data_IF_305926644112
#
_entry.id   IF_305926644112
#
_cell.length_a   1.000
_cell.length_b   1.000
_cell.length_c   1.000
_cell.angle_alpha   90.00
_cell.angle_beta   90.00
_cell.angle_gamma   90.00
#
_symmetry.space_group_name_H-M   'P 1'
#
loop_
_entity.id
_entity.type
_entity.pdbx_description
1 polymer ?
#
# COMPACT_ATOMS: atom_id res chain seq x y z
N UNK A 1 22.72 17.44 7.77
CA UNK A 1 22.51 16.68 6.80
C UNK A 1 20.82 16.90 6.82
N UNK A 2 20.44 16.42 8.30
CA UNK A 2 18.66 16.54 8.28
C UNK A 2 18.12 17.46 8.30
N UNK A 3 18.49 18.55 9.06
CA UNK A 3 18.31 20.31 9.08
C UNK A 3 18.72 20.63 7.31
N UNK A 4 19.48 20.21 6.65
CA UNK A 4 19.58 20.81 5.16
C UNK A 4 18.21 20.09 4.26
N UNK A 5 17.83 18.59 4.35
CA UNK A 5 17.04 17.99 3.72
C UNK A 5 15.63 18.09 4.26
N UNK A 6 15.85 18.44 5.06
CA UNK A 6 13.90 19.12 5.72
C UNK A 6 13.98 20.49 6.18
N UNK A 7 14.56 21.38 5.55
CA UNK A 7 14.88 23.15 5.49
C UNK A 7 14.36 23.43 4.30
N UNK A 8 14.07 24.76 4.24
CA UNK A 8 13.41 25.45 3.06
C UNK A 8 14.13 25.21 1.75
N UNK A 9 15.91 24.74 1.53
CA UNK A 9 16.09 24.32 0.86
C UNK A 9 16.93 22.80 0.57
N UNK A 10 15.90 22.01 1.16
CA UNK A 10 15.12 20.55 1.48
C UNK A 10 15.41 20.09 -0.48
N UNK A 11 13.94 20.66 -1.03
CA UNK A 11 14.45 20.12 -2.41
C UNK A 11 15.48 20.39 -3.74
N UNK A 12 15.43 21.17 -2.86
CA UNK A 12 16.90 22.18 -4.25
C UNK A 12 18.13 21.62 -4.01
N UNK A 13 18.35 20.93 -2.42
CA UNK A 13 19.49 20.05 -1.79
C UNK A 13 18.87 18.95 -2.76
N UNK A 14 18.08 18.02 -2.47
CA UNK A 14 17.82 16.83 -3.33
C UNK A 14 18.28 16.80 -5.25
N UNK A 15 17.56 17.56 -5.62
CA UNK A 15 17.62 18.40 -6.91
C UNK A 15 18.85 18.26 -7.35
N UNK A 16 19.59 19.14 -6.94
CA UNK A 16 21.20 19.10 -7.20
C UNK A 16 21.96 17.84 -6.60
N UNK A 17 22.02 17.25 -5.82
CA UNK A 17 22.15 15.81 -5.42
C UNK A 17 22.04 14.63 -6.38
N UNK A 18 20.73 14.61 -6.81
CA UNK A 18 20.64 13.87 -8.08
C UNK A 18 20.61 14.46 -9.06
N UNK A 19 21.07 15.54 -9.38
CA UNK A 19 21.47 15.89 -10.99
C UNK A 19 22.92 16.05 -10.70
N UNK A 20 23.71 15.85 -9.64
CA UNK A 20 25.05 15.81 -9.51
C UNK A 20 25.54 14.08 -9.83
N UNK A 21 26.69 14.29 -11.23
CA UNK A 21 27.69 13.46 -11.80
C UNK A 21 28.40 12.43 -10.50
N UNK A 22 27.85 11.37 -10.06
CA UNK A 22 28.61 11.20 -8.77
C UNK A 22 29.26 9.70 -9.10
N UNK A 23 30.82 9.61 -8.52
CA UNK A 23 31.30 8.63 -8.59
C UNK A 23 30.59 6.86 -8.24
N UNK A 24 30.95 5.90 -8.68
CA UNK A 24 30.37 5.11 -8.31
C UNK A 24 28.68 4.62 -8.28
N UNK A 25 28.11 5.33 -8.94
CA UNK A 25 27.02 5.38 -9.08
C UNK A 25 25.60 6.38 -8.03
N UNK A 26 26.64 6.74 -7.84
CA UNK A 26 26.30 7.70 -6.07
C UNK A 26 25.91 7.15 -4.88
N UNK A 27 27.04 6.01 -4.83
CA UNK A 27 26.96 5.39 -3.27
C UNK A 27 27.87 6.26 -2.30
N UNK A 28 28.42 7.38 -2.07
CA UNK A 28 29.05 8.26 -1.20
C UNK A 28 27.74 8.53 -0.76
N UNK A 29 26.76 9.56 -1.36
CA UNK A 29 25.38 10.41 -1.15
C UNK A 29 24.59 9.06 -0.69
N UNK A 30 24.50 8.21 -1.34
CA UNK A 30 23.57 7.45 -0.54
C UNK A 30 24.12 6.72 0.62
N UNK A 31 24.82 6.39 1.11
CA UNK A 31 25.56 6.33 2.44
C UNK A 31 24.73 6.85 3.64
N UNK A 32 24.25 8.20 2.78
CA UNK A 32 23.76 9.42 3.96
C UNK A 32 22.28 8.88 4.57
N UNK A 33 21.68 8.13 3.75
CA UNK A 33 20.37 7.75 3.73
C UNK A 33 19.98 6.36 4.41
N UNK A 34 21.35 5.21 3.99
CA UNK A 34 21.32 4.11 4.71
C UNK A 34 20.67 3.76 6.21
N UNK A 35 20.87 4.81 6.81
CA UNK A 35 20.73 4.96 8.48
C UNK A 35 19.28 4.71 8.95
N UNK A 36 18.27 5.58 8.09
CA UNK A 36 16.73 5.89 7.84
C UNK A 36 15.71 4.75 8.29
N UNK A 37 16.30 3.34 7.57
CA UNK A 37 15.66 2.43 7.67
C UNK A 37 15.94 1.92 9.16
N UNK A 38 16.84 1.31 9.40
CA UNK A 38 17.26 0.88 10.88
C UNK A 38 16.90 1.79 11.79
N UNK A 39 16.74 3.06 11.98
CA UNK A 39 16.22 3.69 12.77
C UNK A 39 14.44 3.77 13.18
N UNK A 40 13.68 3.41 12.06
CA UNK A 40 12.28 3.05 12.72
C UNK A 40 12.15 1.66 13.46
N UNK A 41 13.07 1.10 13.14
CA UNK A 41 12.94 -0.35 14.11
C UNK A 41 13.47 -0.35 15.14
N UNK A 42 14.57 0.89 15.58
CA UNK A 42 15.30 1.16 16.72
C UNK A 42 14.47 2.01 17.61
N UNK A 43 14.79 1.77 18.89
CA UNK A 43 14.58 2.16 20.24
C UNK A 43 14.47 3.88 20.74
N UNK A 44 15.26 4.18 19.92
CA UNK A 44 15.56 5.81 19.98
C UNK A 44 14.67 6.28 19.18
N UNK A 45 13.90 7.58 20.09
CA UNK A 45 12.49 8.25 19.91
C UNK A 45 13.31 9.07 18.67
N UNK A 46 14.01 9.75 19.07
CA UNK A 46 15.13 11.40 18.42
C UNK A 46 15.30 10.65 17.12
N UNK A 47 15.97 9.70 16.83
CA UNK A 47 16.16 9.05 15.40
C UNK A 47 15.34 8.74 14.67
N UNK A 48 14.14 8.51 14.93
CA UNK A 48 13.05 7.79 14.65
C UNK A 48 11.91 9.15 14.12
N UNK A 49 12.33 9.76 14.61
CA UNK A 49 11.42 11.33 14.31
C UNK A 49 12.11 11.81 13.45
N UNK A 50 13.76 11.68 13.27
CA UNK A 50 14.60 12.48 12.65
C UNK A 50 14.74 11.82 11.04
N UNK A 51 14.54 10.47 11.08
CA UNK A 51 14.36 9.56 9.96
C UNK A 51 12.99 10.01 9.44
N UNK A 52 11.77 9.83 9.87
CA UNK A 52 10.83 10.51 9.40
C UNK A 52 10.49 11.57 8.11
N UNK A 53 11.09 12.71 9.46
CA UNK A 53 11.25 13.73 8.85
C UNK A 53 11.90 14.02 7.68
N UNK A 54 12.86 13.19 7.02
CA UNK A 54 13.93 13.13 6.03
C UNK A 54 13.11 12.54 5.16
N UNK A 55 12.19 11.20 5.11
CA UNK A 55 11.60 10.74 4.83
C UNK A 55 10.28 11.71 4.02
N UNK A 56 9.99 12.11 4.90
CA UNK A 56 8.82 12.84 4.59
C UNK A 56 9.18 13.72 3.79
N UNK A 57 10.27 14.46 3.20
CA UNK A 57 10.95 15.47 2.18
C UNK A 57 11.47 14.75 1.54
N UNK A 58 12.00 13.49 1.54
CA UNK A 58 12.05 12.72 0.27
C UNK A 58 10.65 12.31 -0.44
N UNK A 59 9.77 12.01 0.17
CA UNK A 59 8.38 11.67 -0.59
C UNK A 59 8.31 12.99 -1.05
N UNK A 60 7.84 13.98 -0.39
CA UNK A 60 7.40 15.27 -1.39
C UNK A 60 8.38 15.66 -2.38
N UNK A 61 9.93 15.25 -2.58
CA UNK A 61 10.47 15.39 -3.49
C UNK A 61 10.28 14.57 -4.61
N UNK A 62 9.97 13.41 -4.96
CA UNK A 62 9.59 12.71 -5.41
C UNK A 62 8.51 12.31 -6.40
N UNK A 63 7.50 13.09 -5.12
CA UNK A 63 6.03 13.63 -5.47
C UNK A 63 5.96 14.83 -6.04
N UNK A 64 6.86 15.76 -6.18
CA UNK A 64 6.44 16.69 -7.14
C UNK A 64 7.81 17.29 -7.86
N UNK A 65 8.91 16.45 -8.20
CA UNK A 65 9.86 16.68 -9.04
C UNK A 65 10.30 14.72 -9.79
N UNK A 66 9.11 14.56 -10.63
CA UNK A 66 9.25 13.12 -11.48
C UNK A 66 10.30 13.20 -12.43
N UNK A 67 10.71 13.70 -12.91
CA UNK A 67 11.66 14.05 -14.15
C UNK A 67 13.00 14.01 -13.54
N UNK A 68 13.51 14.93 -12.39
CA UNK A 68 14.10 14.75 -11.52
C UNK A 68 14.82 13.41 -10.88
N UNK A 69 13.49 13.36 -10.33
CA UNK A 69 14.03 11.35 -9.83
C UNK A 69 13.88 10.39 -10.77
N UNK A 70 13.25 10.60 -11.91
CA UNK A 70 14.27 9.99 -13.41
C UNK A 70 15.40 9.87 -13.39
N UNK A 71 15.71 11.07 -13.44
CA UNK A 71 17.25 11.45 -13.95
C UNK A 71 17.97 10.73 -12.96
N UNK A 72 17.73 10.92 -11.34
CA UNK A 72 18.34 10.69 -9.93
C UNK A 72 18.78 8.84 -10.47
N UNK A 73 17.34 8.07 -10.94
CA UNK A 73 17.96 6.76 -10.68
C UNK A 73 18.75 6.62 -12.04
N UNK A 74 19.19 7.43 -13.51
CA UNK A 74 19.38 7.42 -14.39
C UNK A 74 20.88 7.25 -14.57
N UNK A 75 21.33 8.37 -13.51
CA UNK A 75 22.44 9.27 -13.10
C UNK A 75 23.28 8.07 -11.75
N UNK A 76 22.24 8.22 -11.10
CA UNK A 76 22.70 7.34 -9.52
C UNK A 76 21.96 6.76 -8.90
N UNK A 77 21.84 5.86 -9.75
CA UNK A 77 20.70 4.03 -9.40
C UNK A 77 21.26 3.68 -7.56
N UNK A 78 22.42 3.87 -7.10
CA UNK A 78 22.68 3.62 -6.06
C UNK A 78 21.97 4.96 -4.78
N UNK A 79 22.24 5.90 -4.95
CA UNK A 79 21.94 6.56 -4.38
C UNK A 79 20.04 6.94 -4.24
N UNK A 80 19.48 6.59 -5.80
CA UNK A 80 17.63 6.42 -6.00
C UNK A 80 17.49 4.97 -4.88
N UNK A 81 18.43 4.30 -5.05
CA UNK A 81 17.86 2.62 -3.98
C UNK A 81 18.15 2.93 -2.70
N UNK A 82 18.97 3.96 -2.02
CA UNK A 82 18.54 4.06 -0.74
C UNK A 82 17.84 5.13 -0.48
N UNK A 83 16.83 6.07 -1.42
CA UNK A 83 16.23 6.87 -1.07
C UNK A 83 14.90 5.95 -1.31
N UNK A 84 15.02 5.12 -2.28
CA UNK A 84 13.81 4.87 -2.62
C UNK A 84 13.55 3.62 -1.14
N UNK A 85 14.72 3.05 -0.67
CA UNK A 85 14.14 2.14 0.62
C UNK A 85 14.35 2.73 1.61
N UNK A 86 14.60 4.16 2.25
CA UNK A 86 14.30 4.67 3.22
C UNK A 86 12.43 4.79 3.33
N UNK A 87 11.78 5.37 1.98
CA UNK A 87 10.30 5.25 1.87
C UNK A 87 9.36 3.94 2.31
N UNK A 88 10.12 3.27 2.17
CA UNK A 88 9.44 1.79 2.27
C UNK A 88 8.95 1.50 3.63
N UNK A 89 9.50 1.87 4.65
CA UNK A 89 8.97 1.90 6.25
C UNK A 89 7.45 2.83 6.38
N UNK A 90 7.87 3.97 5.64
CA UNK A 90 6.56 4.88 5.81
C UNK A 90 4.96 5.05 4.75
N UNK A 91 4.98 3.86 3.93
CA UNK A 91 3.79 3.37 3.33
C UNK A 91 2.86 3.14 4.08
N UNK A 92 3.01 2.64 5.22
CA UNK A 92 1.67 2.84 6.20
C UNK A 92 1.12 4.14 6.32
N UNK A 93 2.04 5.48 6.63
CA UNK A 93 1.92 6.54 7.28
C UNK A 93 0.97 7.59 6.11
N UNK A 94 1.71 7.13 4.60
CA UNK A 94 1.18 7.45 3.53
C UNK A 94 -0.48 7.59 3.76
N UNK A 95 -1.07 5.98 3.87
CA UNK A 95 -2.20 5.84 3.77
C UNK A 95 -2.77 6.17 5.23
N UNK A 96 -2.07 6.98 5.95
CA UNK A 96 -3.02 7.51 7.38
C UNK A 96 -2.92 6.16 8.24
N UNK A 97 -1.76 5.53 8.07
CA UNK A 97 -1.74 4.23 9.63
C UNK A 97 -0.86 4.77 10.58
N UNK A 98 -1.08 5.21 11.30
CA UNK A 98 -0.23 5.86 12.32
C UNK A 98 1.04 4.93 13.56
N UNK A 99 1.04 3.71 13.07
CA UNK A 99 1.79 2.84 13.65
C UNK A 99 3.44 2.68 13.27
N UNK A 100 4.84 3.18 14.05
CA UNK A 100 5.74 2.88 13.84
C UNK A 100 6.46 4.02 12.93
N UNK A 101 5.33 5.34 12.44
CA UNK A 101 6.07 6.08 11.47
C UNK A 101 6.51 7.52 12.17
N UNK A 102 6.78 7.59 13.31
CA UNK A 102 7.00 9.30 13.94
C UNK A 102 7.60 10.10 13.17
N UNK A 103 7.76 10.96 12.75
CA UNK A 103 7.89 12.25 12.47
C UNK A 103 7.66 12.37 11.06
N UNK A 104 6.48 11.36 10.26
CA UNK A 104 6.43 11.39 8.48
C UNK A 104 4.83 11.74 8.46
N UNK A 105 5.15 12.99 8.10
CA UNK A 105 3.52 13.19 7.64
C UNK A 105 2.82 12.44 6.27
N UNK A 106 1.76 12.42 7.13
CA UNK A 106 0.71 12.17 4.58
C UNK A 106 0.96 13.16 4.03
N UNK A 107 1.22 12.78 2.73
CA UNK A 107 1.42 13.75 1.78
C UNK A 107 0.49 13.91 1.39
N UNK A 108 -0.87 13.88 1.28
CA UNK A 108 -2.14 14.09 1.21
C UNK A 108 -3.10 13.53 2.45
N UNK A 109 -4.25 14.10 2.76
CA UNK A 109 -5.39 13.99 3.19
C UNK A 109 -5.64 12.40 3.40
N UNK A 110 -5.67 11.64 4.32
CA UNK A 110 -6.40 10.05 3.96
C UNK A 110 -7.48 9.78 3.19
N UNK A 111 -8.52 10.92 3.99
CA UNK A 111 -9.70 11.24 3.10
C UNK A 111 -9.80 11.79 2.05
N UNK A 112 -8.68 11.75 1.15
CA UNK A 112 -8.71 12.57 -0.30
C UNK A 112 -8.73 11.24 -1.60
N UNK A 113 -8.30 11.69 -2.18
CA UNK A 113 -8.13 11.48 -3.99
C UNK A 113 -6.42 10.88 -3.51
N UNK A 114 -5.75 11.75 -2.57
CA UNK A 114 -4.50 11.61 -2.67
C UNK A 114 -3.38 11.56 -4.09
N UNK A 115 -3.69 12.56 -4.60
CA UNK A 115 -3.05 12.83 -5.84
C UNK A 115 -1.41 12.98 -5.72
N UNK A 116 -1.23 13.52 -4.44
CA UNK A 116 0.75 13.85 -4.33
C UNK A 116 1.48 12.22 -4.18
N UNK A 117 0.40 11.45 -3.36
CA UNK A 117 1.07 10.16 -3.03
C UNK A 117 0.84 9.13 -4.56
N UNK A 118 -0.20 9.11 -5.18
CA UNK A 118 -0.57 8.62 -6.45
C UNK A 118 0.85 9.52 -6.91
N UNK A 119 1.34 10.70 -7.11
CA UNK A 119 2.35 10.50 -8.22
C UNK A 119 3.82 9.79 -7.58
N UNK A 120 3.98 10.14 -5.92
CA UNK A 120 5.46 9.46 -5.73
C UNK A 120 4.69 7.74 -6.36
N UNK A 121 3.56 7.39 -6.04
CA UNK A 121 3.76 5.56 -6.53
C UNK A 121 3.55 5.91 -8.20
N UNK A 122 3.68 6.76 -8.84
CA UNK A 122 3.64 6.37 -10.02
C UNK A 122 5.10 6.53 -10.44
N UNK A 123 6.21 7.72 -9.80
CA UNK A 123 7.48 8.07 -10.11
C UNK A 123 7.94 6.25 -9.51
N UNK A 124 7.70 6.08 -8.74
CA UNK A 124 8.39 5.00 -7.97
C UNK A 124 8.02 3.80 -8.96
N UNK A 125 7.25 3.53 -9.85
CA UNK A 125 6.57 2.33 -10.21
C UNK A 125 7.42 2.46 -11.84
N UNK A 126 7.68 3.81 -12.37
CA UNK A 126 8.22 3.86 -13.48
C UNK A 126 9.87 3.99 -13.03
N UNK A 127 10.18 3.69 -11.68
CA UNK A 127 11.66 3.53 -11.79
C UNK A 127 12.55 2.35 -11.38
N UNK A 128 12.47 2.08 -12.75
CA UNK A 128 13.77 0.56 -12.43
C UNK A 128 13.59 -0.22 -11.27
N UNK A 129 14.53 -1.34 -10.54
CA UNK A 129 14.56 -2.54 -9.90
C UNK A 129 13.88 -1.86 -8.02
N UNK A 130 14.30 -0.63 -8.18
CA UNK A 130 14.50 -0.07 -6.53
C UNK A 130 12.94 0.40 -6.39
N UNK A 131 12.34 0.91 -7.64
CA UNK A 131 11.09 1.38 -7.68
C UNK A 131 9.66 0.47 -7.59
N UNK A 132 10.24 -0.80 -8.81
CA UNK A 132 9.17 -2.07 -8.73
C UNK A 132 9.61 -2.95 -6.41
N UNK A 133 10.34 -2.51 -6.30
CA UNK A 133 10.49 -3.05 -4.75
C UNK A 133 9.52 -2.04 -3.66
N UNK A 134 9.56 -0.80 -3.95
CA UNK A 134 8.82 -0.19 -3.23
C UNK A 134 7.13 -0.51 -3.80
N UNK A 135 6.79 -1.18 -4.62
CA UNK A 135 5.57 -1.25 -5.13
C UNK A 135 4.87 -2.63 -4.22
N UNK A 136 6.03 -3.71 -4.13
CA UNK A 136 5.98 -4.92 -3.77
C UNK A 136 5.82 -4.98 -2.24
N UNK A 137 6.68 -4.58 -2.05
CA UNK A 137 6.40 -4.34 0.05
C UNK A 137 4.94 -3.66 -0.12
N UNK A 138 4.38 -2.67 -0.86
CA UNK A 138 3.20 -1.85 -0.45
C UNK A 138 1.92 -2.79 -0.85
N UNK A 139 2.04 -3.74 -1.88
CA UNK A 139 1.46 -4.99 -2.04
C UNK A 139 1.35 -5.77 -0.73
N UNK A 140 2.86 -6.34 -0.64
CA UNK A 140 2.86 -6.91 1.27
C UNK A 140 2.32 -6.31 2.25
N UNK A 141 2.33 -5.31 2.44
CA UNK A 141 1.44 -4.31 3.60
C UNK A 141 0.01 -4.41 3.26
N UNK A 142 -0.64 -4.27 2.08
CA UNK A 142 -2.21 -4.61 1.84
C UNK A 142 -2.38 -5.72 2.34
N UNK A 143 -1.97 -7.32 1.83
CA UNK A 143 -1.77 -8.41 1.92
C UNK A 143 -2.02 -8.64 3.20
N UNK A 144 -1.27 -8.03 4.45
CA UNK A 144 -1.19 -8.16 5.91
C UNK A 144 -2.07 -7.35 6.69
N UNK A 145 -2.56 -6.14 5.95
CA UNK A 145 -3.93 -5.61 6.77
C UNK A 145 -5.12 -6.16 6.29
N UNK A 146 -4.99 -6.89 5.25
CA UNK A 146 -6.49 -7.74 4.73
C UNK A 146 -6.90 -9.41 5.64
N UNK A 147 -5.16 -9.57 5.60
CA UNK A 147 -5.14 -10.83 6.22
C UNK A 147 -5.57 -10.56 7.93
N UNK A 148 -4.89 -9.37 8.66
CA UNK A 148 -5.12 -9.19 10.11
C UNK A 148 -6.74 -8.89 10.19
N UNK A 149 -7.65 -8.21 9.29
CA UNK A 149 -8.85 -8.03 9.05
C UNK A 149 -9.80 -9.28 9.24
N UNK A 150 -8.96 -10.12 8.24
CA UNK A 150 -10.04 -11.49 8.07
C UNK A 150 -9.81 -12.08 9.12
N UNK A 151 -8.94 -12.23 9.80
CA UNK A 151 -8.96 -13.11 11.18
C UNK A 151 -9.92 -12.79 12.31
N UNK A 152 -9.37 -11.25 12.36
CA UNK A 152 -10.58 -10.66 13.25
C UNK A 152 -11.74 -10.69 12.96
N UNK A 153 -12.56 -10.80 11.90
CA UNK A 153 -13.92 -10.95 11.48
C UNK A 153 -14.00 -11.90 11.62
N UNK A 154 -13.49 -12.69 11.10
CA UNK A 154 -13.91 -14.30 11.44
C UNK A 154 -13.86 -15.12 12.87
N UNK A 155 -12.92 -14.71 13.85
CA UNK A 155 -13.12 -14.95 14.61
C UNK A 155 -14.34 -14.31 15.72
N UNK A 156 -14.74 -13.18 15.55
CA UNK A 156 -15.98 -12.69 16.24
C UNK A 156 -16.51 -11.75 15.25
N UNK A 157 -17.46 -12.15 14.10
CA UNK A 157 -17.90 -11.49 13.33
C UNK A 157 -19.39 -10.83 13.44
N UNK A 158 -19.86 -10.56 14.82
CA UNK A 158 -20.84 -10.24 15.41
C UNK A 158 -20.05 -8.95 16.31
N UNK A 159 -18.94 -8.73 16.42
CA UNK A 159 -18.50 -7.60 17.11
C UNK A 159 -18.20 -6.34 16.62
N UNK A 160 -18.27 -5.42 16.82
CA UNK A 160 -17.93 -4.04 16.42
C UNK A 160 -16.71 -3.94 15.61
N UNK A 161 -16.89 -3.53 14.01
CA UNK A 161 -14.97 -3.44 14.01
C UNK A 161 -14.63 -1.94 14.44
N UNK A 162 -14.05 -1.92 15.25
CA UNK A 162 -13.67 -0.65 15.68
C UNK A 162 -11.90 -0.28 15.70
N UNK A 163 -11.69 0.55 15.63
CA UNK A 163 -10.48 0.96 16.41
C UNK A 163 -9.57 0.38 15.14
N UNK A 164 -8.14 -0.14 15.34
CA UNK A 164 -6.67 -0.54 14.52
C UNK A 164 -7.58 -1.39 13.30
N UNK A 165 -8.15 -2.04 13.70
CA UNK A 165 -8.52 -3.00 12.34
C UNK A 165 -9.74 -2.37 11.74
N UNK A 166 -10.85 -1.62 12.01
CA UNK A 166 -11.41 -0.84 10.80
C UNK A 166 -10.32 0.55 10.66
N UNK A 167 -9.52 0.51 10.47
CA UNK A 167 -7.97 1.20 10.29
C UNK A 167 -7.41 1.03 9.10
N UNK A 168 -6.84 0.01 9.47
CA UNK A 168 -6.69 -1.42 8.63
C UNK A 168 -6.90 -1.38 7.17
N UNK A 169 -8.49 -1.63 7.60
CA UNK A 169 -9.44 -2.52 6.13
C UNK A 169 -9.40 -0.99 5.12
N UNK A 170 -9.50 0.56 6.12
CA UNK A 170 -9.27 1.55 5.09
C UNK A 170 -7.39 1.88 4.38
N UNK A 171 -6.99 1.35 5.39
CA UNK A 171 -5.26 1.23 5.15
C UNK A 171 -5.27 0.78 3.62
N UNK A 172 -5.27 -0.73 3.83
CA UNK A 172 -5.29 -1.52 2.52
C UNK A 172 -5.97 -0.87 1.49
N UNK A 173 -7.07 -0.43 1.70
CA UNK A 173 -8.20 0.22 0.30
C UNK A 173 -7.44 0.93 -0.33
N UNK A 174 -6.90 2.09 0.21
CA UNK A 174 -5.97 2.94 0.41
C UNK A 174 -4.57 2.70 -0.42
N UNK A 175 -4.21 1.73 0.02
CA UNK A 175 -2.87 1.75 -0.73
C UNK A 175 -3.06 0.49 -1.90
N UNK A 176 -3.98 -0.25 -1.81
CA UNK A 176 -4.36 -1.08 -3.09
C UNK A 176 -4.77 0.13 -4.19
N UNK A 177 -5.56 1.18 -3.92
CA UNK A 177 -6.03 2.00 -4.92
C UNK A 177 -5.18 2.52 -5.39
N UNK A 178 -3.59 2.77 -4.76
CA UNK A 178 -2.83 3.87 -4.95
C UNK A 178 -1.78 2.84 -6.40
N UNK A 179 -1.83 1.79 -5.56
CA UNK A 179 -1.16 0.52 -6.97
C UNK A 179 -2.14 0.57 -7.82
N UNK A 180 -3.04 0.15 -7.82
CA UNK A 180 -4.09 -0.22 -8.95
C UNK A 180 -4.17 0.95 -10.15
N UNK A 181 -4.13 2.23 -9.28
CA UNK A 181 -3.84 3.25 -10.41
C UNK A 181 -2.56 3.60 -11.07
N UNK A 182 -1.33 3.19 -10.36
CA UNK A 182 -0.20 3.24 -11.07
C UNK A 182 0.12 2.11 -12.10
N UNK A 183 -0.65 1.00 -12.06
CA UNK A 183 -0.95 -0.35 -12.60
C UNK A 183 -1.61 -0.11 -13.98
N UNK A 184 -2.65 0.69 -14.01
CA UNK A 184 -3.89 1.24 -14.96
C UNK A 184 -2.88 2.18 -16.24
N UNK A 185 -2.18 3.25 -14.99
CA UNK A 185 -1.29 3.98 -16.19
C UNK A 185 -0.69 3.06 -17.13
N UNK A 186 0.33 2.20 -16.36
CA UNK A 186 1.42 0.99 -17.24
C UNK A 186 0.19 0.30 -18.45
N UNK A 187 0.87 0.46 -19.91
CA UNK A 187 0.62 -0.39 -20.58
C UNK A 187 0.66 -2.09 -20.42
N UNK A 188 -0.62 -2.91 -19.74
CA UNK A 188 -0.70 -3.80 -19.77
C UNK A 188 -1.57 -4.45 -18.50
N UNK A 189 -2.68 -3.59 -17.40
CA UNK A 189 -3.39 -4.22 -16.85
C UNK A 189 -4.25 -5.24 -17.05
N UNK A 190 -3.86 -6.19 -16.61
CA UNK A 190 -5.17 -7.39 -16.52
C UNK A 190 -6.05 -7.19 -15.39
N UNK A 191 -7.17 -6.19 -15.71
CA UNK A 191 -8.32 -6.11 -14.78
C UNK A 191 -8.66 -7.09 -14.49
N UNK A 192 -8.30 -8.06 -12.63
CA UNK A 192 -8.92 -9.38 -12.33
C UNK A 192 -10.32 -8.88 -12.12
N UNK A 193 -10.89 -9.69 -12.92
CA UNK A 193 -12.75 -9.71 -13.18
C UNK A 193 -13.44 -9.52 -11.56
N UNK A 194 -12.23 -10.81 -10.56
CA UNK A 194 -12.97 -10.74 -9.35
C UNK A 194 -13.02 -9.83 -8.60
N UNK A 195 -12.22 -8.31 -9.15
CA UNK A 195 -12.06 -7.57 -7.88
C UNK A 195 -11.63 -7.52 -6.41
N UNK A 196 -10.94 -6.37 -5.76
CA UNK A 196 -10.26 -6.37 -4.29
C UNK A 196 -11.53 -6.52 -3.41
N UNK A 197 -12.68 -6.14 -3.59
CA UNK A 197 -13.43 -6.32 -2.76
C UNK A 197 -13.89 -7.91 -3.07
N UNK A 198 -14.04 -8.59 -4.08
CA UNK A 198 -15.01 -10.24 -3.64
C UNK A 198 -13.48 -11.09 -2.89
N UNK A 199 -11.76 -10.46 -2.91
CA UNK A 199 -10.91 -10.75 -2.55
C UNK A 199 -11.35 -10.70 -1.38
N UNK A 200 -11.17 -10.00 -0.93
CA UNK A 200 -11.80 -9.06 0.96
C UNK A 200 -12.63 -10.15 1.22
N UNK A 201 -13.66 -10.26 1.27
CA UNK A 201 -14.73 -11.01 1.43
C UNK A 201 -14.89 -12.30 1.11
N UNK A 202 -13.85 -12.89 0.04
CA UNK A 202 -13.33 -14.35 0.38
C UNK A 202 -12.55 -14.59 1.47
N UNK A 203 -11.83 -13.84 1.57
CA UNK A 203 -10.39 -14.29 2.66
C UNK A 203 -11.08 -14.11 3.77
N UNK A 204 -12.71 -13.20 4.24
CA UNK A 204 -13.10 -13.22 5.66
C UNK A 204 -13.57 -14.74 5.45
N UNK A 205 -15.03 -15.14 4.39
CA UNK A 205 -15.69 -15.94 4.03
C UNK A 205 -15.16 -17.79 4.11
N UNK A 206 -14.13 -17.64 3.82
CA UNK A 206 -13.03 -18.79 4.04
C UNK A 206 -12.57 -19.30 5.41
N UNK A 207 -12.45 -18.36 5.90
CA UNK A 207 -11.77 -18.56 7.41
C UNK A 207 -13.55 -18.74 8.37
N UNK A 208 -14.85 -18.80 7.74
CA UNK A 208 -15.90 -18.99 8.60
C UNK A 208 -16.72 -20.23 8.20
N UNK A 209 -16.55 -20.59 6.82
CA UNK A 209 -17.02 -21.59 6.20
C UNK A 209 -16.11 -22.21 5.89
N UNK A 210 -16.23 -23.90 6.75
CA UNK A 210 -16.01 -25.18 6.09
C UNK A 210 -16.36 -26.24 5.88
N UNK A 211 -16.14 -26.93 4.49
CA UNK A 211 -17.20 -28.07 4.36
C UNK A 211 -18.46 -27.12 3.33
N UNK A 212 -19.65 -27.41 3.46
CA UNK A 212 -20.52 -26.63 3.06
C UNK A 212 -21.41 -26.00 3.76
N UNK A 213 -21.71 -24.31 2.99
CA UNK A 213 -22.90 -23.60 3.48
C UNK A 213 -24.09 -23.39 2.64
N UNK A 214 -25.46 -23.44 3.02
CA UNK A 214 -26.63 -23.16 2.46
C UNK A 214 -26.69 -22.07 1.06
N UNK A 215 -25.97 -21.39 1.71
CA UNK A 215 -25.83 -19.75 0.96
C UNK A 215 -25.00 -19.81 -0.19
N UNK A 216 -24.06 -20.39 -0.08
CA UNK A 216 -23.06 -20.63 -1.27
C UNK A 216 -23.58 -21.78 -1.81
N UNK A 217 -23.30 -21.90 -3.35
CA UNK A 217 -23.04 -23.15 -4.19
C UNK A 217 -21.99 -23.86 -3.77
N UNK A 218 -22.23 -25.39 -3.92
CA UNK A 218 -21.25 -26.07 -3.58
C UNK A 218 -20.43 -26.28 -4.83
N UNK A 219 -20.67 -25.82 -5.99
CA UNK A 219 -19.51 -25.44 -6.86
C UNK A 219 -18.52 -24.53 -6.68
N UNK A 220 -18.16 -23.97 -5.41
CA UNK A 220 -17.16 -23.23 -5.04
C UNK A 220 -16.40 -23.39 -3.89
N UNK A 221 -16.69 -24.99 -3.71
CA UNK A 221 -16.21 -25.82 -2.58
C UNK A 221 -14.91 -26.64 -3.25
N UNK A 222 -13.95 -26.65 -2.97
CA UNK A 222 -12.97 -27.57 -3.76
C UNK A 222 -13.30 -29.04 -2.51
N UNK A 223 -12.79 -29.84 -3.51
CA UNK A 223 -12.87 -31.72 -2.85
C UNK A 223 -12.56 -31.63 -1.17
N UNK A 224 -11.96 -30.69 -0.99
CA UNK A 224 -11.50 -30.83 0.57
C UNK A 224 -12.72 -29.78 1.29
N UNK A 225 -13.49 -29.56 0.78
CA UNK A 225 -14.62 -28.41 1.42
C UNK A 225 -14.23 -26.76 1.70
N UNK A 226 -13.31 -26.49 1.12
CA UNK A 226 -12.82 -25.49 1.03
C UNK A 226 -12.86 -24.46 0.02
N UNK A 227 -13.44 -22.89 0.23
CA UNK A 227 -13.46 -21.94 -0.76
C UNK A 227 -12.69 -22.10 -1.95
N UNK A 228 -12.72 -21.77 -3.05
CA UNK A 228 -12.19 -21.61 -4.58
C UNK A 228 -11.71 -20.29 -4.31
N UNK A 229 -10.73 -19.90 -4.19
CA UNK A 229 -10.22 -18.53 -4.75
C UNK A 229 -10.84 -17.97 -5.94
N UNK A 230 -11.46 -16.70 -5.91
CA UNK A 230 -11.90 -15.90 -6.60
C UNK A 230 -10.63 -16.10 -8.21
N UNK A 231 -9.37 -16.06 -8.14
CA UNK A 231 -9.05 -16.47 -9.02
C UNK A 231 -8.92 -17.44 -9.80
N UNK A 232 -9.72 -18.33 -9.48
CA UNK A 232 -9.57 -19.79 -9.65
C UNK A 232 -11.13 -20.14 -10.39
N UNK A 233 -12.31 -19.12 -10.04
CA UNK A 233 -13.52 -19.20 -10.46
C UNK A 233 -13.35 -19.03 -11.80
N UNK A 234 -14.62 -19.93 -12.94
CA UNK A 234 -14.71 -19.50 -14.33
C UNK A 234 -15.69 -18.00 -14.39
N UNK A 235 -14.93 -16.99 -15.13
CA UNK A 235 -15.12 -15.88 -15.73
C UNK A 235 -16.84 -15.89 -15.73
N UNK A 236 -17.44 -16.95 -15.75
CA UNK A 236 -19.08 -16.49 -16.46
C UNK A 236 -19.72 -16.71 -14.91
N UNK A 237 -19.06 -17.14 -13.97
CA UNK A 237 -19.79 -17.51 -12.58
C UNK A 237 -18.83 -16.43 -11.40
N UNK A 238 -17.96 -15.68 -11.85
CA UNK A 238 -17.45 -14.80 -10.81
C UNK A 238 -18.74 -13.93 -10.11
N UNK A 239 -19.57 -13.27 -10.98
CA UNK A 239 -20.15 -12.42 -10.61
C UNK A 239 -21.24 -13.05 -9.65
N UNK A 240 -21.55 -14.24 -9.64
CA UNK A 240 -22.66 -15.28 -8.74
C UNK A 240 -21.86 -15.27 -7.52
N UNK A 241 -20.35 -15.70 -8.07
CA UNK A 241 -19.40 -16.07 -6.79
C UNK A 241 -19.33 -14.80 -5.37
N UNK A 242 -19.03 -13.46 -6.43
CA UNK A 242 -18.94 -12.43 -5.57
C UNK A 242 -20.64 -12.19 -4.65
N UNK A 243 -21.46 -12.33 -5.72
CA UNK A 243 -22.72 -12.20 -4.99
C UNK A 243 -23.09 -12.65 -3.18
N UNK A 244 -22.56 -14.27 -3.44
CA UNK A 244 -22.90 -15.06 -2.94
C UNK A 244 -22.25 -15.44 -1.35
N UNK A 245 -20.74 -14.62 -1.87
CA UNK A 245 -19.64 -14.14 -0.79
C UNK A 245 -20.52 -12.88 -0.23
N UNK A 246 -20.98 -11.64 -0.94
CA UNK A 246 -21.61 -10.81 -0.18
C UNK A 246 -23.07 -10.56 0.65
N UNK A 247 -23.31 -12.19 -0.12
CA UNK A 247 -25.14 -12.40 0.51
C UNK A 247 -24.66 -13.04 1.91
N UNK A 248 -23.59 -14.05 2.22
CA UNK A 248 -23.28 -14.36 3.23
C UNK A 248 -23.04 -13.60 4.35
N UNK A 249 -22.35 -12.37 4.24
CA UNK A 249 -21.71 -11.90 4.92
C UNK A 249 -22.81 -10.84 5.40
N UNK A 250 -23.74 -10.29 4.63
CA UNK A 250 -25.00 -9.70 4.73
C UNK A 250 -25.34 -9.56 6.47
N UNK A 251 -25.15 -11.17 6.70
CA UNK A 251 -25.76 -11.56 8.30
C UNK A 251 -24.63 -11.08 9.39
N UNK A 252 -23.75 -10.24 8.84
CA UNK A 252 -22.54 -9.81 9.47
C UNK A 252 -22.43 -8.16 9.19
N UNK A 253 -23.31 -7.46 9.98
CA UNK A 253 -23.14 -5.65 9.30
C UNK A 253 -22.08 -5.05 9.35
N UNK A 254 -21.57 -5.39 10.79
CA UNK A 254 -19.99 -4.81 11.07
C UNK A 254 -19.04 -4.88 10.56
N UNK A 255 -19.12 -6.21 9.69
CA UNK A 255 -18.32 -7.13 8.87
C UNK A 255 -18.60 -6.33 7.55
N UNK A 256 -19.56 -6.22 6.66
CA UNK A 256 -20.05 -6.14 5.68
C UNK A 256 -19.69 -4.04 5.62
N UNK A 257 -19.82 -3.32 6.48
CA UNK A 257 -19.50 -2.29 6.40
C UNK A 257 -18.02 -1.92 6.10
N UNK A 258 -17.04 -2.35 6.89
CA UNK A 258 -15.62 -2.35 6.59
C UNK A 258 -15.30 -2.83 5.53
N UNK A 259 -15.93 -3.73 4.93
CA UNK A 259 -15.71 -4.16 3.42
C UNK A 259 -16.26 -2.98 2.52
N UNK A 260 -17.09 -2.34 2.61
CA UNK A 260 -17.81 -1.37 1.98
C UNK A 260 -17.23 -0.07 2.16
N UNK A 261 -16.43 0.11 3.40
CA UNK A 261 -15.56 1.34 3.83
C UNK A 261 -13.60 1.10 2.99
N UNK A 262 -13.67 -0.33 3.09
CA UNK A 262 -12.28 -0.52 2.20
C UNK A 262 -12.43 -0.24 0.66
N UNK A 263 -13.67 -0.98 0.36
CA UNK A 263 -13.42 -0.68 -1.33
C UNK A 263 -14.00 0.88 -2.02
N UNK A 264 -15.19 1.35 -1.05
CA UNK A 264 -15.24 3.05 -1.37
C UNK A 264 -13.80 3.47 -1.52
N UNK A 265 -12.82 3.33 -0.25
CA UNK A 265 -11.42 3.49 -0.10
C UNK A 265 -10.72 3.64 -1.57
N UNK A 266 -10.61 2.31 -1.98
CA UNK A 266 -10.04 1.84 -2.74
C UNK A 266 -10.72 2.60 -4.60
N UNK A 267 -12.26 2.84 -4.95
CA UNK A 267 -12.65 3.34 -5.76
C UNK A 267 -12.35 4.46 -5.93
N UNK A 268 -12.16 5.41 -5.01
CA UNK A 268 -12.03 6.67 -4.73
C UNK A 268 -11.01 7.16 -5.57
N UNK A 269 -9.77 6.05 -5.07
CA UNK A 269 -8.30 6.79 -5.22
C UNK A 269 -8.07 6.19 -6.61
N UNK A 270 -8.65 4.62 -7.12
CA UNK A 270 -8.09 4.02 -8.21
C UNK A 270 -8.51 4.36 -9.45
N UNK A 271 -9.66 5.25 -9.54
CA UNK A 271 -10.33 6.16 -10.65
C UNK A 271 -10.57 7.22 -10.08
N UNK A 272 -9.62 8.20 -9.15
CA UNK A 272 -9.32 9.69 -9.59
C UNK A 272 -8.00 10.10 -10.36
#
# INVERSE_FOLDING_TARGET
MAEVVTGEDGASFLERTCSYEWPEDGAEPAGLFTWIRPAVDGADQPSAQAAGKIAHSVAEFFAEHPDATRDCEGRNPALFESLAAALISYQGAMVGDPAGTTGFAPLDAPDSDMPRTASLFSTMNSAGPAGQGFVAEARQRVDRYEEAFADQAAADPAAPITGSVRGETKFAGRLLGLIARVEQDGEGGRVSLSGPKSQLEYAVVSRMVRGSDPRISAQFFDPQGTLISPGRVDNAQSSLYAAQLSNFLSAYPAVSAAIADFNDNYQRIANA
#
